data_IF_344297690853
#
_entry.id   IF_344297690853
#
_cell.length_a   1.000
_cell.length_b   1.000
_cell.length_c   1.000
_cell.angle_alpha   90.00
_cell.angle_beta   90.00
_cell.angle_gamma   90.00
#
_symmetry.space_group_name_H-M   'P 1'
#
loop_
_entity.id
_entity.type
_entity.pdbx_description
1 polymer ?
#
# COMPACT_ATOMS: atom_id res chain seq x y z
N UNK A 1 -1.00 56.04 -43.47
CA UNK A 1 -0.64 57.52 -42.54
C UNK A 1 -1.05 56.82 -41.39
N UNK A 2 -0.19 57.28 -40.08
CA UNK A 2 1.31 56.99 -39.95
C UNK A 2 1.29 57.13 -38.54
N UNK A 3 2.56 55.34 -38.25
CA UNK A 3 2.60 54.64 -37.31
C UNK A 3 3.82 56.21 -36.49
N UNK A 4 4.18 55.84 -35.63
CA UNK A 4 4.88 56.36 -34.60
C UNK A 4 3.88 57.04 -33.05
N UNK A 5 4.78 56.63 -32.22
CA UNK A 5 5.23 57.02 -31.02
C UNK A 5 3.75 56.41 -29.84
N UNK A 6 4.78 55.60 -29.34
CA UNK A 6 4.80 55.23 -27.49
C UNK A 6 5.49 54.05 -27.55
N UNK A 7 6.86 54.53 -27.21
CA UNK A 7 8.22 54.07 -26.76
C UNK A 7 9.00 54.90 -25.97
N UNK A 8 8.29 55.38 -24.56
CA UNK A 8 9.71 55.78 -23.65
C UNK A 8 8.70 56.30 -22.93
N UNK A 9 8.14 55.20 -21.59
CA UNK A 9 7.85 55.96 -20.27
C UNK A 9 7.90 54.59 -19.37
N UNK A 10 9.16 53.42 -19.52
CA UNK A 10 9.28 52.48 -18.04
C UNK A 10 10.55 52.38 -18.16
N UNK A 11 11.55 53.61 -17.31
CA UNK A 11 12.93 53.63 -17.13
C UNK A 11 12.89 54.87 -15.62
N UNK A 12 12.74 54.68 -14.79
CA UNK A 12 12.67 55.76 -13.71
C UNK A 12 11.72 55.73 -12.22
N UNK A 13 11.93 53.87 -11.78
CA UNK A 13 11.54 53.62 -10.15
C UNK A 13 12.09 52.28 -9.63
N UNK A 14 13.51 52.95 -9.49
CA UNK A 14 14.60 51.78 -8.76
C UNK A 14 15.46 53.37 -7.90
N UNK A 15 15.14 53.52 -7.09
CA UNK A 15 16.47 53.72 -6.01
C UNK A 15 15.16 54.79 -5.05
N UNK A 16 15.01 53.98 -3.83
CA UNK A 16 14.72 55.11 -2.51
C UNK A 16 14.34 53.78 -1.44
N UNK A 17 14.56 53.07 -1.13
CA UNK A 17 14.49 52.79 0.43
C UNK A 17 15.83 51.99 1.05
N UNK A 18 16.82 52.76 1.29
CA UNK A 18 17.79 52.50 2.19
C UNK A 18 17.34 53.28 4.00
N UNK A 19 17.40 52.91 4.81
CA UNK A 19 17.99 53.52 6.35
C UNK A 19 16.72 53.65 6.95
N UNK A 20 16.49 52.55 7.64
CA UNK A 20 15.57 52.20 9.01
C UNK A 20 15.94 51.46 10.12
N UNK A 21 17.44 50.95 10.55
CA UNK A 21 17.84 51.11 11.56
C UNK A 21 16.91 51.18 12.93
N UNK A 22 16.01 50.37 13.31
CA UNK A 22 15.77 50.84 14.75
C UNK A 22 15.28 49.59 15.71
N UNK A 23 15.98 48.98 16.26
CA UNK A 23 16.34 47.83 17.24
C UNK A 23 15.07 47.61 17.92
N UNK A 24 15.06 46.46 18.08
CA UNK A 24 13.84 45.63 18.49
C UNK A 24 13.61 44.02 19.02
N UNK A 25 14.97 44.36 20.40
CA UNK A 25 15.22 42.38 20.58
C UNK A 25 14.06 41.18 20.50
N UNK A 26 13.12 41.35 19.03
CA UNK A 26 12.46 40.04 19.27
C UNK A 26 12.96 38.78 19.30
N UNK A 27 13.21 38.38 19.80
CA UNK A 27 13.61 36.72 20.32
C UNK A 27 13.32 36.30 18.66
N UNK A 28 14.23 35.85 17.82
CA UNK A 28 13.87 34.82 16.70
C UNK A 28 13.46 33.59 16.99
N UNK A 29 12.02 33.60 17.11
CA UNK A 29 11.18 32.17 16.85
C UNK A 29 11.68 31.40 15.85
N UNK A 30 12.95 30.99 15.63
CA UNK A 30 13.63 30.43 14.63
C UNK A 30 13.22 28.92 14.14
N UNK A 31 11.59 28.29 15.07
CA UNK A 31 11.11 27.08 14.84
C UNK A 31 10.89 27.33 13.25
N UNK A 32 11.50 26.96 12.65
CA UNK A 32 10.93 25.93 11.39
C UNK A 32 10.24 25.19 11.72
N UNK A 33 9.18 25.11 10.94
CA UNK A 33 7.85 24.37 10.84
C UNK A 33 8.20 22.93 9.89
N UNK A 34 7.76 21.47 10.68
CA UNK A 34 8.61 20.85 9.83
C UNK A 34 7.34 20.54 9.21
N UNK A 35 7.74 19.79 7.87
CA UNK A 35 6.95 19.73 6.37
C UNK A 35 6.65 18.20 6.67
N UNK A 36 5.74 18.12 6.71
CA UNK A 36 4.90 16.49 6.92
C UNK A 36 4.41 16.02 4.99
N UNK A 37 4.52 15.82 4.82
CA UNK A 37 4.38 14.72 3.37
C UNK A 37 3.46 13.65 3.65
N UNK A 38 2.04 13.41 3.20
CA UNK A 38 1.28 12.16 3.59
C UNK A 38 0.46 11.35 1.82
N UNK A 39 1.05 10.21 1.68
CA UNK A 39 0.15 9.53 0.57
C UNK A 39 -0.72 9.32 0.27
N UNK A 40 -1.92 9.63 2.09
CA UNK A 40 -3.28 9.80 2.27
C UNK A 40 -3.85 11.30 1.93
N UNK A 41 -4.44 10.85 0.89
CA UNK A 41 -5.55 12.35 0.00
C UNK A 41 -6.87 12.17 0.90
N UNK A 42 -7.82 11.25 0.81
CA UNK A 42 -8.61 10.98 1.44
C UNK A 42 -8.87 12.54 2.53
N UNK A 43 -10.07 12.76 1.88
CA UNK A 43 -10.31 14.29 2.58
C UNK A 43 -10.45 14.24 4.31
N UNK A 44 -10.92 12.86 4.66
CA UNK A 44 -11.67 12.88 6.09
C UNK A 44 -10.34 12.12 6.44
N UNK A 45 -9.50 11.36 6.03
CA UNK A 45 -8.35 10.93 6.69
C UNK A 45 -7.29 11.96 6.61
N UNK A 46 -7.34 12.38 5.78
CA UNK A 46 -6.53 14.00 5.78
C UNK A 46 -6.78 15.11 7.07
N UNK A 47 -7.98 15.13 7.59
CA UNK A 47 -8.47 15.84 8.53
C UNK A 47 -7.97 15.10 9.92
N UNK A 48 -8.48 13.63 9.71
CA UNK A 48 -8.19 12.81 11.27
C UNK A 48 -6.49 13.32 11.25
N UNK A 49 -5.70 12.97 9.81
CA UNK A 49 -3.87 13.06 10.20
C UNK A 49 -4.12 14.22 10.95
N UNK A 50 -4.73 15.29 10.76
CA UNK A 50 -4.28 16.84 10.87
C UNK A 50 -4.54 16.84 12.64
N UNK A 51 -5.74 15.95 12.75
CA UNK A 51 -5.68 16.44 14.04
C UNK A 51 -5.18 15.41 14.93
N UNK A 52 -4.32 14.67 14.53
CA UNK A 52 -3.05 13.68 15.16
C UNK A 52 -1.86 14.85 15.50
N UNK A 53 -1.82 15.25 14.28
CA UNK A 53 -0.20 16.32 14.12
C UNK A 53 -0.70 17.26 15.12
N UNK A 54 -2.08 18.02 15.45
CA UNK A 54 -2.56 19.26 16.60
C UNK A 54 -1.98 18.46 17.55
N UNK A 55 -2.09 17.46 18.05
CA UNK A 55 -2.21 16.54 19.32
C UNK A 55 -0.39 16.81 19.75
N UNK A 56 0.71 16.32 18.45
CA UNK A 56 1.87 16.50 18.63
C UNK A 56 2.19 18.14 18.87
N UNK A 57 1.34 19.12 18.07
CA UNK A 57 2.13 20.41 18.76
C UNK A 57 1.59 21.01 20.21
N UNK A 58 0.30 20.53 20.00
CA UNK A 58 0.27 21.30 21.61
C UNK A 58 1.44 20.35 22.37
N UNK A 59 1.82 19.37 22.31
CA UNK A 59 2.62 18.73 23.15
C UNK A 59 4.06 19.18 23.37
N UNK A 60 4.40 19.86 22.00
CA UNK A 60 5.85 19.95 21.77
C UNK A 60 6.13 21.21 21.73
N UNK A 61 5.18 21.96 21.23
CA UNK A 61 4.99 23.15 20.27
C UNK A 61 5.95 23.65 19.60
N UNK A 62 6.43 22.38 18.74
CA UNK A 62 6.57 22.44 17.14
C UNK A 62 5.63 22.60 16.58
N UNK A 63 5.76 23.15 15.14
CA UNK A 63 4.43 23.63 13.97
C UNK A 63 5.21 22.83 13.70
N UNK A 64 3.86 22.06 12.75
CA UNK A 64 3.95 21.53 11.18
C UNK A 64 2.94 21.40 10.37
N UNK A 65 3.76 21.28 8.93
CA UNK A 65 2.60 21.64 7.51
C UNK A 65 2.05 20.75 7.18
N UNK A 66 1.06 20.12 7.38
CA UNK A 66 0.52 18.95 6.60
C UNK A 66 0.21 19.08 5.19
N UNK A 67 1.02 18.33 4.43
CA UNK A 67 0.72 18.41 2.77
C UNK A 67 0.25 16.58 2.21
N UNK A 68 -0.90 17.07 1.83
CA UNK A 68 -1.79 15.56 0.93
C UNK A 68 -1.37 15.48 -0.49
N UNK A 69 -0.84 14.37 -1.05
CA UNK A 69 -0.57 13.94 -2.36
C UNK A 69 -0.98 12.64 -2.87
N UNK A 70 -1.79 12.43 -3.50
CA UNK A 70 -2.07 11.59 -4.26
C UNK A 70 -1.03 10.61 -4.95
N UNK A 71 -1.26 9.23 -4.24
CA UNK A 71 0.09 8.13 -4.58
C UNK A 71 0.70 8.34 -6.06
N UNK A 72 -0.24 8.46 -6.81
CA UNK A 72 0.32 8.86 -8.15
C UNK A 72 1.15 9.96 -8.44
N UNK A 73 0.80 10.95 -8.31
CA UNK A 73 1.37 12.22 -8.03
C UNK A 73 3.12 12.02 -7.03
N UNK A 74 3.05 11.36 -6.29
CA UNK A 74 3.95 11.29 -5.02
C UNK A 74 5.04 11.19 -5.76
N UNK A 75 5.40 10.27 -6.45
CA UNK A 75 7.30 10.15 -7.36
C UNK A 75 7.56 11.39 -8.31
N UNK A 76 6.75 12.06 -8.49
CA UNK A 76 7.00 13.38 -9.72
C UNK A 76 7.43 14.35 -8.27
N UNK A 77 6.45 14.58 -7.31
CA UNK A 77 6.31 15.55 -6.47
C UNK A 77 7.74 15.17 -5.78
N UNK A 78 8.30 14.61 -5.49
CA UNK A 78 9.49 14.39 -4.24
C UNK A 78 10.44 14.28 -5.35
N UNK A 79 10.74 13.89 -7.03
CA UNK A 79 11.71 13.95 -7.60
C UNK A 79 12.10 15.40 -7.88
N UNK A 80 11.13 16.55 -8.55
CA UNK A 80 10.36 18.09 -8.29
C UNK A 80 11.73 18.80 -6.72
N UNK A 81 10.75 18.34 -5.64
CA UNK A 81 11.48 18.53 -4.44
C UNK A 81 12.79 18.39 -3.74
N UNK A 82 13.55 17.31 -4.40
CA UNK A 82 14.40 16.68 -4.17
C UNK A 82 15.45 17.60 -5.67
N UNK A 83 15.25 18.02 -6.41
CA UNK A 83 15.91 18.76 -7.22
C UNK A 83 15.98 19.92 -6.84
N UNK A 84 14.73 20.56 -6.47
CA UNK A 84 15.12 22.25 -5.33
C UNK A 84 15.34 22.69 -4.05
N UNK A 85 15.76 21.47 -3.74
CA UNK A 85 16.32 21.42 -2.25
C UNK A 85 14.72 21.83 -1.64
N UNK A 86 13.54 21.13 -1.95
CA UNK A 86 12.51 21.49 -1.05
C UNK A 86 12.00 20.29 0.14
N UNK A 87 12.95 18.89 0.00
CA UNK A 87 12.11 17.58 0.67
C UNK A 87 11.42 18.01 1.94
N UNK A 88 9.74 16.90 2.63
CA UNK A 88 9.47 17.51 3.23
C UNK A 88 10.45 16.53 4.08
N UNK A 89 10.33 17.05 5.73
CA UNK A 89 10.73 16.64 6.96
C UNK A 89 10.61 15.17 7.17
N UNK A 90 9.38 14.34 6.86
CA UNK A 90 8.63 13.42 6.83
C UNK A 90 7.73 12.89 5.48
N UNK A 91 8.08 12.09 5.03
CA UNK A 91 6.94 11.41 4.36
C UNK A 91 6.29 10.03 4.94
N UNK A 92 4.64 10.53 5.30
CA UNK A 92 4.01 9.15 5.33
C UNK A 92 3.38 8.70 4.52
N UNK A 93 2.55 7.35 5.38
CA UNK A 93 2.22 6.27 3.78
C UNK A 93 2.99 5.90 2.39
N UNK A 94 4.28 5.80 2.40
CA UNK A 94 4.87 5.70 1.46
C UNK A 94 5.10 4.30 1.89
N UNK A 95 4.46 3.50 0.44
CA UNK A 95 4.69 2.20 0.22
C UNK A 95 6.33 1.73 -0.02
N UNK A 96 6.51 0.52 1.04
CA UNK A 96 8.17 -0.26 0.81
C UNK A 96 8.83 -0.14 -0.52
N UNK A 97 8.31 -0.26 -1.60
CA UNK A 97 9.34 0.03 -2.79
C UNK A 97 9.45 1.30 -2.85
N UNK A 98 8.77 1.65 -2.83
CA UNK A 98 9.04 3.93 -3.17
C UNK A 98 10.00 3.87 -2.20
N UNK A 99 10.18 4.13 -0.58
CA UNK A 99 11.00 3.96 0.33
C UNK A 99 12.23 3.46 0.05
N UNK A 100 12.29 2.36 -0.55
CA UNK A 100 13.35 1.51 -0.84
C UNK A 100 14.33 2.54 -2.32
N UNK A 101 13.28 2.77 -3.01
CA UNK A 101 13.83 3.85 -4.27
C UNK A 101 14.26 4.85 -3.58
N UNK A 102 13.70 5.57 -2.77
CA UNK A 102 13.89 7.11 -2.15
C UNK A 102 15.46 6.89 -1.49
N UNK A 103 15.46 5.66 -0.65
CA UNK A 103 17.13 5.16 -0.23
C UNK A 103 18.04 5.35 -0.83
N UNK A 104 18.01 4.41 -1.93
CA UNK A 104 18.46 4.04 -3.25
C UNK A 104 19.54 5.60 -3.67
N UNK A 105 18.38 6.58 -3.80
CA UNK A 105 18.54 7.56 -4.31
C UNK A 105 19.29 8.51 -3.49
N UNK A 106 19.64 8.14 -2.26
CA UNK A 106 20.02 9.10 -1.37
C UNK A 106 18.95 10.27 -0.84
N UNK A 107 17.80 10.12 -0.40
CA UNK A 107 17.02 10.44 -0.09
C UNK A 107 16.64 10.49 1.35
N UNK A 108 16.06 9.79 1.62
CA UNK A 108 15.97 9.12 3.23
C UNK A 108 17.12 9.20 4.11
N UNK A 109 17.06 9.56 5.43
CA UNK A 109 18.23 9.12 6.67
C UNK A 109 17.75 7.99 6.95
N UNK A 110 18.58 6.59 6.62
CA UNK A 110 18.61 6.00 7.85
C UNK A 110 19.39 5.78 9.22
N UNK A 111 19.76 6.62 9.54
CA UNK A 111 20.18 7.17 10.78
C UNK A 111 19.25 7.42 11.69
N UNK A 112 18.48 8.27 11.22
CA UNK A 112 17.38 8.97 11.56
C UNK A 112 16.16 7.69 11.93
N UNK A 113 15.86 6.79 11.01
CA UNK A 113 14.90 5.94 11.15
C UNK A 113 15.34 4.66 12.20
N UNK A 114 16.62 4.51 12.34
CA UNK A 114 17.32 3.45 12.91
C UNK A 114 17.32 4.07 14.60
N UNK A 115 16.88 5.36 14.37
CA UNK A 115 17.61 6.38 16.35
C UNK A 115 15.64 5.98 16.74
N UNK A 116 14.84 6.35 15.49
CA UNK A 116 13.31 6.13 15.87
C UNK A 116 12.96 4.79 16.16
N UNK A 117 13.97 3.91 15.75
CA UNK A 117 12.94 2.19 15.76
C UNK A 117 13.94 1.71 16.78
N UNK A 118 15.01 2.38 17.21
CA UNK A 118 15.82 1.91 18.65
C UNK A 118 15.24 2.74 20.32
N UNK A 119 14.96 3.84 19.98
CA UNK A 119 14.36 4.60 21.17
C UNK A 119 12.79 3.89 21.11
N UNK A 120 12.13 3.70 20.18
CA UNK A 120 10.40 2.60 20.69
C UNK A 120 11.08 1.03 21.41
N UNK A 121 12.34 0.69 20.92
CA UNK A 121 12.18 -0.52 21.55
C UNK A 121 11.90 -1.62 20.10
N UNK A 122 13.11 -1.57 19.91
CA UNK A 122 13.21 -2.89 18.19
C UNK A 122 12.72 -3.87 18.57
N UNK A 123 11.88 -4.24 19.56
CA UNK A 123 11.95 -6.11 20.15
C UNK A 123 9.83 -5.52 19.84
N UNK A 124 10.04 -4.55 20.00
CA UNK A 124 8.28 -4.18 20.02
C UNK A 124 8.03 -4.53 18.14
N UNK A 125 8.89 -4.29 17.55
CA UNK A 125 8.38 -4.47 15.48
C UNK A 125 8.00 -5.90 15.59
N UNK A 126 7.61 -6.41 14.89
CA UNK A 126 7.16 -7.29 13.49
C UNK A 126 8.72 -7.00 13.38
N UNK A 127 9.38 -8.22 13.56
CA UNK A 127 10.66 -8.81 13.09
C UNK A 127 10.79 -8.80 11.41
N UNK A 128 9.91 -9.50 10.88
CA UNK A 128 9.44 -9.23 9.28
C UNK A 128 9.33 -8.16 8.61
N UNK A 129 8.44 -7.30 9.38
CA UNK A 129 8.91 -6.38 8.89
C UNK A 129 9.68 -5.14 9.17
N UNK A 130 10.49 -5.37 9.75
CA UNK A 130 11.88 -4.50 10.31
C UNK A 130 12.83 -5.39 8.77
N UNK A 131 12.87 -6.45 9.22
CA UNK A 131 13.84 -7.24 7.58
C UNK A 131 13.41 -6.52 6.66
N UNK A 132 11.54 -6.24 6.32
CA UNK A 132 11.92 -5.71 4.35
C UNK A 132 11.89 -4.35 4.72
N UNK A 133 12.49 -3.31 5.45
CA UNK A 133 12.73 -2.36 5.68
C UNK A 133 14.18 -2.11 5.62
N UNK A 134 14.94 -3.08 5.67
CA UNK A 134 16.62 -2.69 5.71
C UNK A 134 17.28 -3.26 4.10
N UNK A 135 17.72 -2.06 4.48
CA UNK A 135 19.16 -1.90 2.74
C UNK A 135 20.51 -1.52 2.87
N UNK A 136 21.09 -2.56 3.03
CA UNK A 136 22.64 -2.55 3.11
C UNK A 136 22.68 -2.72 4.91
N UNK A 137 21.91 -3.38 5.48
CA UNK A 137 22.57 -3.43 7.00
C UNK A 137 21.31 -2.29 7.95
N UNK A 138 20.99 -1.59 7.14
CA UNK A 138 20.07 0.01 8.10
C UNK A 138 18.69 -0.09 7.42
N UNK A 139 17.60 0.11 8.74
CA UNK A 139 16.29 0.10 7.93
C UNK A 139 16.26 1.78 7.26
N UNK A 140 15.65 1.56 5.95
CA UNK A 140 15.82 3.06 5.07
C UNK A 140 14.32 3.58 5.49
N UNK A 141 13.54 3.04 6.00
CA UNK A 141 12.36 4.00 6.74
C UNK A 141 11.66 3.48 8.14
N UNK A 142 10.60 4.09 8.63
CA UNK A 142 9.85 3.44 9.67
C UNK A 142 9.02 2.41 9.58
N UNK A 143 8.95 1.55 9.42
CA UNK A 143 7.36 0.49 9.37
C UNK A 143 6.05 1.55 10.03
N UNK A 144 5.31 1.84 9.50
CA UNK A 144 4.30 2.31 9.97
C UNK A 144 3.13 0.82 10.49
N UNK A 145 2.60 0.43 9.44
CA UNK A 145 1.84 -0.31 9.45
C UNK A 145 1.69 -1.30 8.19
N UNK A 146 0.68 -2.31 8.30
CA UNK A 146 0.46 -3.18 7.37
C UNK A 146 -1.01 -3.58 6.27
N UNK A 147 -1.18 -3.71 5.19
CA UNK A 147 -2.17 -4.49 4.88
C UNK A 147 -1.72 -5.79 3.97
N UNK A 148 -3.01 -6.92 3.67
CA UNK A 148 -2.83 -7.98 3.42
C UNK A 148 -3.78 -8.05 1.95
N UNK A 149 -3.64 -8.83 0.49
CA UNK A 149 -4.22 -9.22 0.32
C UNK A 149 -5.15 -10.29 0.43
N UNK A 150 -6.03 -10.56 0.24
CA UNK A 150 -7.18 -11.30 0.82
C UNK A 150 -7.66 -12.23 -0.61
N UNK A 151 -8.02 -13.39 -0.67
CA UNK A 151 -8.92 -14.20 -1.37
C UNK A 151 -10.11 -14.10 -0.62
N UNK A 152 -11.36 -13.46 -1.20
CA UNK A 152 -12.42 -13.78 -0.33
C UNK A 152 -13.63 -14.21 -0.86
N UNK A 153 -14.38 -15.06 -0.69
CA UNK A 153 -15.52 -15.93 -1.38
C UNK A 153 -16.87 -15.92 -0.31
N UNK A 154 -17.86 -16.35 -1.48
CA UNK A 154 -19.38 -15.97 -0.82
C UNK A 154 -19.60 -17.35 -0.25
N UNK A 155 -19.29 -17.79 1.00
CA UNK A 155 -20.04 -19.15 2.05
C UNK A 155 -20.82 -18.92 1.64
N UNK A 156 -22.01 -18.77 1.53
CA UNK A 156 -23.52 -19.16 1.17
C UNK A 156 -23.20 -20.01 -0.34
N UNK A 157 -22.56 -19.42 -1.06
CA UNK A 157 -22.80 -19.89 -2.47
C UNK A 157 -21.69 -21.39 -2.43
N UNK A 158 -20.71 -21.20 -1.61
CA UNK A 158 -19.77 -22.48 -1.25
C UNK A 158 -20.27 -23.42 -0.69
N UNK A 159 -21.09 -23.17 -0.20
CA UNK A 159 -21.96 -23.99 1.17
C UNK A 159 -23.02 -24.86 -0.01
N UNK A 160 -24.02 -23.87 -0.71
CA UNK A 160 -24.55 -24.47 -1.63
C UNK A 160 -24.37 -25.14 -2.44
N UNK A 161 -22.86 -25.20 -3.50
CA UNK A 161 -21.93 -25.95 -3.98
C UNK A 161 -21.44 -27.24 -3.43
N UNK A 162 -21.29 -27.20 -2.12
CA UNK A 162 -20.57 -28.44 -1.27
C UNK A 162 -19.15 -28.19 -1.50
N UNK A 163 -18.55 -26.68 -1.40
CA UNK A 163 -17.43 -26.36 -1.86
C UNK A 163 -16.53 -26.26 -0.44
N UNK A 164 -15.40 -26.59 -0.19
CA UNK A 164 -14.53 -25.97 0.84
C UNK A 164 -14.09 -24.65 0.55
N UNK A 165 -13.71 -24.10 1.91
CA UNK A 165 -12.86 -22.93 1.19
C UNK A 165 -11.26 -22.98 0.57
N UNK A 166 -11.10 -21.77 -0.72
CA UNK A 166 -10.14 -22.29 -1.58
C UNK A 166 -8.84 -21.90 -1.38
N UNK A 167 -8.34 -22.37 -0.75
CA UNK A 167 -6.68 -22.31 -0.11
C UNK A 167 -5.62 -23.16 -0.81
N UNK A 168 -5.82 -22.93 -2.47
CA UNK A 168 -4.87 -23.98 -3.10
C UNK A 168 -5.18 -23.73 -4.58
N UNK A 169 -4.47 -23.54 -5.25
CA UNK A 169 -4.98 -22.90 -7.19
C UNK A 169 -5.63 -23.78 -8.00
N UNK A 170 -5.65 -25.34 -7.23
CA UNK A 170 -6.32 -26.53 -7.58
C UNK A 170 -7.89 -25.76 -7.51
N UNK A 171 -8.34 -25.66 -5.90
CA UNK A 171 -9.31 -25.21 -5.50
C UNK A 171 -9.93 -24.01 -5.93
N UNK A 172 -9.47 -23.06 -6.23
CA UNK A 172 -9.67 -21.61 -6.46
C UNK A 172 -10.35 -21.80 -7.91
N UNK A 173 -9.46 -22.97 -8.88
CA UNK A 173 -9.71 -23.03 -10.36
C UNK A 173 -10.99 -24.04 -10.37
N UNK A 174 -10.93 -24.69 -9.39
CA UNK A 174 -12.59 -25.71 -9.25
C UNK A 174 -13.72 -24.50 -9.09
N UNK A 175 -13.76 -23.94 -7.92
CA UNK A 175 -14.43 -23.51 -7.59
C UNK A 175 -14.90 -22.20 -8.58
N UNK A 176 -13.95 -21.48 -9.29
CA UNK A 176 -14.13 -20.47 -10.05
C UNK A 176 -14.95 -21.49 -11.44
N UNK A 177 -14.71 -22.17 -11.69
CA UNK A 177 -15.64 -22.74 -12.59
C UNK A 177 -16.82 -23.22 -12.39
N UNK A 178 -16.86 -24.24 -11.22
CA UNK A 178 -18.11 -24.70 -10.76
C UNK A 178 -19.80 -23.33 -10.57
N UNK A 179 -18.78 -22.05 -9.71
CA UNK A 179 -19.59 -21.16 -9.35
C UNK A 179 -19.93 -19.76 -10.91
N UNK A 180 -19.27 -19.81 -11.75
CA UNK A 180 -19.22 -19.55 -12.94
C UNK A 180 -20.47 -19.82 -13.25
N UNK A 181 -21.36 -18.78 -14.11
CA UNK A 181 -22.67 -19.21 -15.09
C UNK A 181 -23.83 -17.69 -14.47
N UNK A 182 -24.46 -18.00 -14.97
CA UNK A 182 -25.86 -17.23 -15.06
C UNK A 182 -25.66 -15.92 -14.47
N UNK A 183 -25.01 -15.44 -14.85
CA UNK A 183 -24.51 -13.82 -15.14
C UNK A 183 -23.45 -13.62 -13.71
N UNK A 184 -22.86 -14.30 -13.31
CA UNK A 184 -22.09 -14.26 -12.63
C UNK A 184 -20.42 -15.07 -12.59
N UNK A 185 -19.90 -14.33 -12.71
CA UNK A 185 -18.25 -14.44 -12.16
C UNK A 185 -17.80 -15.40 -11.50
N UNK A 186 -17.18 -16.42 -11.69
CA UNK A 186 -16.48 -17.53 -10.75
C UNK A 186 -15.23 -16.49 -9.70
N UNK A 187 -14.69 -15.56 -10.21
CA UNK A 187 -14.06 -14.82 -9.87
C UNK A 187 -13.54 -13.34 -10.30
N UNK A 188 -13.36 -12.78 -9.63
CA UNK A 188 -13.25 -11.25 -10.23
C UNK A 188 -11.10 -11.11 -9.41
N UNK A 189 -10.44 -10.33 -10.13
CA UNK A 189 -8.84 -10.02 -10.08
C UNK A 189 -8.46 -8.91 -11.02
N UNK A 190 -7.84 -8.23 -10.37
CA UNK A 190 -7.18 -7.19 -11.39
C UNK A 190 -6.42 -7.50 -12.20
N UNK A 191 -6.40 -7.07 -13.57
CA UNK A 191 -6.27 -7.40 -14.81
C UNK A 191 -5.52 -6.15 -15.74
N UNK A 192 -5.59 -4.70 -15.28
CA UNK A 192 -5.63 -3.67 -16.24
C UNK A 192 -3.74 -3.57 -15.77
N UNK A 193 -3.40 -3.04 -17.38
CA UNK A 193 -2.29 -2.71 -17.45
C UNK A 193 -1.23 -1.80 -16.90
N UNK A 194 -1.94 -0.87 -16.87
CA UNK A 194 -1.65 0.49 -15.99
C UNK A 194 -1.48 0.74 -14.67
N UNK A 195 -2.36 -0.33 -13.98
CA UNK A 195 -2.48 -0.20 -11.91
C UNK A 195 -1.40 -1.25 -11.33
N UNK A 196 -0.98 -0.46 -10.62
CA UNK A 196 -0.14 -1.30 -9.61
C UNK A 196 -1.14 -2.37 -8.74
N UNK A 197 -2.44 -2.42 -8.43
CA UNK A 197 -2.69 -3.52 -7.91
C UNK A 197 -2.94 -4.51 -8.53
N UNK A 198 -2.51 -4.60 -10.18
CA UNK A 198 -2.64 -5.78 -11.03
C UNK A 198 -1.17 -6.49 -10.60
N UNK A 199 0.00 -5.44 -10.48
CA UNK A 199 1.18 -6.13 -9.72
C UNK A 199 0.99 -7.13 -8.37
N UNK A 200 0.06 -6.10 -7.43
CA UNK A 200 0.06 -6.88 -6.09
C UNK A 200 -0.39 -8.11 -5.94
N UNK A 201 -1.39 -8.10 -6.92
CA UNK A 201 -2.49 -9.24 -7.24
C UNK A 201 -1.66 -10.44 -7.67
N UNK A 202 -1.26 -10.23 -8.92
CA UNK A 202 -0.08 -11.15 -9.37
C UNK A 202 0.64 -11.74 -8.38
N UNK A 203 1.88 -11.06 -7.41
CA UNK A 203 2.74 -10.99 -6.47
C UNK A 203 1.80 -12.18 -5.28
N UNK A 204 0.85 -11.92 -5.20
CA UNK A 204 -0.01 -12.67 -3.84
C UNK A 204 0.14 -14.16 -4.87
N UNK A 205 -0.65 -14.27 -5.99
CA UNK A 205 -0.32 -15.82 -6.53
C UNK A 205 1.38 -16.27 -6.70
N UNK A 206 2.07 -15.31 -7.04
CA UNK A 206 3.60 -15.94 -7.14
C UNK A 206 4.26 -15.91 -6.13
N UNK A 207 4.10 -15.69 -5.07
CA UNK A 207 4.72 -16.21 -3.87
C UNK A 207 3.94 -17.30 -2.84
N UNK A 208 2.76 -17.36 -3.58
CA UNK A 208 1.85 -18.69 -2.87
C UNK A 208 2.44 -19.70 -3.93
N UNK A 209 2.61 -19.57 -4.91
CA UNK A 209 3.37 -20.53 -5.90
C UNK A 209 4.91 -20.66 -6.42
N UNK A 210 5.48 -20.27 -4.98
CA UNK A 210 7.17 -20.12 -5.05
C UNK A 210 8.01 -19.36 -5.86
N UNK A 211 7.25 -19.13 -7.11
CA UNK A 211 7.55 -17.64 -7.63
C UNK A 211 8.27 -16.84 -7.27
N UNK A 212 9.48 -16.25 -7.64
CA UNK A 212 10.57 -15.65 -6.66
C UNK A 212 10.90 -14.44 -8.14
N UNK A 213 10.91 -12.70 -7.70
CA UNK A 213 11.40 -11.65 -9.34
C UNK A 213 12.63 -12.14 -8.85
N UNK A 214 13.90 -12.45 -8.11
CA UNK A 214 14.88 -12.34 -8.69
C UNK A 214 15.63 -13.97 -7.30
N UNK A 215 16.85 -14.57 -8.23
CA UNK A 215 17.05 -15.57 -7.22
C UNK A 215 18.26 -14.70 -6.29
N UNK A 216 18.62 -15.26 -4.99
CA UNK A 216 19.82 -15.01 -4.02
C UNK A 216 20.79 -14.30 -4.69
N UNK A 217 21.14 -14.31 -6.01
CA UNK A 217 22.08 -13.66 -6.69
C UNK A 217 21.37 -12.23 -7.58
N UNK A 218 20.91 -12.02 -7.32
CA UNK A 218 19.85 -11.08 -7.78
C UNK A 218 19.28 -11.28 -9.13
N UNK A 219 19.39 -12.03 -10.39
CA UNK A 219 19.31 -12.58 -11.41
C UNK A 219 17.63 -12.59 -11.52
N UNK A 220 17.22 -12.35 -12.14
CA UNK A 220 15.60 -11.89 -12.56
C UNK A 220 14.82 -13.53 -12.97
N UNK A 221 14.15 -13.91 -12.27
CA UNK A 221 14.11 -15.12 -12.62
C UNK A 221 12.23 -15.48 -12.81
N UNK A 222 11.29 -14.90 -13.56
CA UNK A 222 10.48 -14.86 -14.13
C UNK A 222 10.26 -15.74 -14.87
N UNK A 223 10.76 -16.45 -15.49
CA UNK A 223 11.14 -17.31 -16.64
C UNK A 223 10.87 -19.07 -15.46
N UNK A 224 11.27 -18.72 -14.73
CA UNK A 224 11.26 -20.06 -13.79
C UNK A 224 10.22 -21.17 -13.88
N UNK A 225 10.00 -22.40 -13.23
CA UNK A 225 8.74 -23.11 -13.48
C UNK A 225 7.56 -22.38 -12.49
N UNK A 226 8.00 -22.05 -11.29
CA UNK A 226 6.70 -21.60 -10.65
C UNK A 226 6.41 -20.33 -11.49
N UNK A 227 6.97 -19.54 -11.49
CA UNK A 227 6.29 -18.14 -12.40
C UNK A 227 5.97 -18.44 -13.78
N UNK A 228 6.29 -19.67 -14.38
CA UNK A 228 5.70 -19.27 -15.73
C UNK A 228 4.51 -19.95 -15.21
N UNK A 229 3.89 -21.19 -14.70
CA UNK A 229 2.62 -21.60 -14.02
C UNK A 229 2.05 -20.43 -13.71
N UNK A 230 2.55 -19.93 -12.91
CA UNK A 230 1.95 -18.45 -12.18
C UNK A 230 1.21 -17.83 -13.30
N UNK A 231 1.93 -17.63 -13.92
CA UNK A 231 1.73 -16.71 -15.36
C UNK A 231 0.55 -17.30 -16.23
N UNK A 232 0.28 -18.66 -16.34
CA UNK A 232 -0.42 -19.85 -16.64
C UNK A 232 -1.90 -19.18 -16.41
N UNK A 233 -1.44 -19.99 -15.08
CA UNK A 233 -2.39 -19.91 -14.20
C UNK A 233 -3.27 -18.77 -13.87
N UNK A 234 -2.93 -17.22 -14.04
CA UNK A 234 -3.73 -16.19 -13.75
C UNK A 234 -4.36 -16.37 -15.32
N UNK A 235 -3.72 -16.43 -16.05
CA UNK A 235 -4.43 -16.05 -17.52
C UNK A 235 -5.41 -16.72 -17.54
N UNK A 236 -5.78 -18.25 -17.83
CA UNK A 236 -6.36 -18.98 -17.50
C UNK A 236 -7.54 -18.69 -16.23
N UNK A 237 -7.53 -18.45 -15.51
CA UNK A 237 -8.48 -18.23 -14.02
C UNK A 237 -9.14 -17.10 -14.49
N UNK A 238 -8.83 -16.00 -15.05
CA UNK A 238 -9.41 -14.77 -15.74
C UNK A 238 -9.86 -14.90 -16.70
N UNK A 239 -9.20 -15.65 -17.88
CA UNK A 239 -10.22 -15.73 -19.04
C UNK A 239 -11.66 -16.59 -19.14
N UNK A 240 -11.51 -17.90 -18.23
CA UNK A 240 -12.21 -18.59 -17.87
C UNK A 240 -13.28 -17.68 -16.69
N UNK A 241 -12.91 -17.42 -15.56
CA UNK A 241 -14.17 -17.09 -14.56
C UNK A 241 -13.94 -16.15 -14.17
N UNK A 242 -13.83 -14.77 -14.98
CA UNK A 242 -13.69 -13.44 -14.54
C UNK A 242 -14.63 -13.22 -15.38
N UNK A 243 -15.56 -11.69 -14.86
CA UNK A 243 -15.85 -10.72 -15.51
C UNK A 243 -15.69 -10.17 -17.01
N UNK A 244 -15.98 -9.58 -17.60
CA UNK A 244 -15.70 -8.78 -18.79
C UNK A 244 -14.87 -8.18 -18.71
N UNK A 245 -13.79 -7.85 -19.80
CA UNK A 245 -12.51 -6.59 -19.89
C UNK A 245 -11.53 -6.28 -18.69
N UNK A 246 -10.66 -5.55 -18.59
CA UNK A 246 -9.59 -5.14 -17.75
C UNK A 246 -10.07 -4.71 -16.82
N UNK A 247 -9.88 -5.30 -15.26
CA UNK A 247 -10.65 -4.67 -14.32
C UNK A 247 -9.60 -3.86 -13.25
N UNK A 248 -9.31 -2.65 -13.06
CA UNK A 248 -8.53 -2.07 -12.12
C UNK A 248 -9.19 -2.79 -10.52
N UNK A 249 -8.66 -1.97 -9.46
CA UNK A 249 -8.52 -1.73 -8.11
C UNK A 249 -10.31 -1.54 -7.81
N UNK A 250 -10.86 -0.63 -8.23
CA UNK A 250 -12.10 0.06 -8.03
C UNK A 250 -13.28 -0.93 -8.99
N UNK A 251 -12.97 -1.14 -10.17
CA UNK A 251 -14.18 -2.27 -10.91
C UNK A 251 -14.30 -3.70 -10.09
N UNK A 252 -13.00 -4.22 -9.68
CA UNK A 252 -12.67 -5.22 -9.23
C UNK A 252 -13.88 -5.41 -7.57
N UNK A 253 -13.22 -4.48 -7.16
CA UNK A 253 -14.25 -4.22 -6.31
C UNK A 253 -15.79 -4.22 -5.98
N UNK A 254 -15.57 -3.27 -7.11
CA UNK A 254 -17.53 -3.10 -7.41
C UNK A 254 -18.05 -4.25 -8.48
N UNK A 255 -17.35 -5.00 -8.67
CA UNK A 255 -18.04 -6.33 -9.45
C UNK A 255 -18.85 -7.24 -7.97
N UNK A 256 -17.82 -7.71 -7.20
CA UNK A 256 -18.22 -8.21 -6.16
C UNK A 256 -19.03 -7.88 -5.02
N UNK A 257 -18.85 -6.36 -4.92
CA UNK A 257 -19.87 -5.92 -4.06
C UNK A 257 -20.89 -6.11 -4.48
N UNK A 258 -21.66 -5.37 -6.10
CA UNK A 258 -22.70 -5.86 -6.49
C UNK A 258 -23.34 -7.47 -7.04
N UNK A 259 -22.53 -8.37 -6.08
CA UNK A 259 -22.77 -10.03 -6.20
C UNK A 259 -22.46 -10.46 -7.69
N UNK A 260 -21.83 -9.75 -8.38
CA UNK A 260 -21.37 -10.38 -9.77
C UNK A 260 -20.34 -11.20 -10.07
N UNK A 261 -19.71 -11.61 -8.49
CA UNK A 261 -18.82 -12.63 -8.61
C UNK A 261 -18.56 -13.46 -7.15
N UNK A 262 -18.12 -14.62 -7.29
CA UNK A 262 -18.59 -15.55 -6.22
C UNK A 262 -17.16 -15.22 -5.31
N UNK A 263 -16.05 -15.24 -6.09
CA UNK A 263 -14.81 -14.84 -5.12
C UNK A 263 -14.11 -13.74 -5.83
N UNK A 264 -13.05 -12.87 -5.03
CA UNK A 264 -12.24 -12.09 -5.25
C UNK A 264 -11.37 -11.70 -5.01
N UNK A 265 -9.84 -11.04 -5.25
CA UNK A 265 -8.75 -10.90 -5.23
C UNK A 265 -8.90 -9.36 -4.59
N UNK A 266 -8.84 -9.15 -3.40
CA UNK A 266 -8.54 -7.91 -3.25
C UNK A 266 -7.73 -7.26 -1.75
N UNK A 267 -7.26 -6.27 -1.27
CA UNK A 267 -6.85 -5.73 0.05
C UNK A 267 -7.89 -5.93 1.28
N UNK A 268 -7.17 -6.14 2.25
CA UNK A 268 -8.29 -5.69 3.43
C UNK A 268 -8.88 -4.65 3.78
N UNK A 269 -8.40 -3.80 3.30
CA UNK A 269 -9.21 -2.08 3.09
C UNK A 269 -10.65 -2.21 2.46
N UNK A 270 -11.09 -3.67 1.74
CA UNK A 270 -12.51 -4.10 1.99
C UNK A 270 -13.33 -4.27 2.42
N UNK A 271 -12.67 -4.26 3.79
CA UNK A 271 -13.71 -5.12 4.85
C UNK A 271 -14.46 -3.90 5.41
N UNK A 272 -14.44 -2.96 5.35
CA UNK A 272 -15.34 -2.15 5.61
C UNK A 272 -16.53 -1.77 4.82
N UNK A 273 -16.07 -1.85 3.73
CA UNK A 273 -16.83 -1.57 2.79
C UNK A 273 -18.00 -3.15 2.77
N UNK A 274 -17.46 -4.26 2.47
CA UNK A 274 -18.44 -5.49 2.80
C UNK A 274 -19.45 -5.63 3.62
N UNK A 275 -19.11 -4.82 4.91
CA UNK A 275 -19.89 -4.19 6.12
C UNK A 275 -21.18 -2.99 5.76
N UNK A 276 -20.91 -2.27 4.74
CA UNK A 276 -21.74 -1.43 4.45
C UNK A 276 -21.22 0.22 4.98
N UNK A 277 -20.04 0.68 5.45
CA UNK A 277 -19.90 1.71 6.07
C UNK A 277 -19.33 2.35 5.26
N UNK A 278 -19.27 2.31 4.19
CA UNK A 278 -18.70 3.23 2.79
C UNK A 278 -19.51 3.57 2.08
N UNK A 279 -19.87 4.80 2.13
CA UNK A 279 -21.44 5.27 0.84
C UNK A 279 -20.56 5.00 -0.58
N UNK A 280 -19.42 5.38 -0.74
CA UNK A 280 -18.51 5.34 -2.38
C UNK A 280 -18.87 4.39 -2.66
N UNK A 281 -18.49 3.02 -1.97
CA UNK A 281 -18.23 1.62 -2.39
C UNK A 281 -19.24 0.65 -1.43
N UNK A 282 -20.49 0.97 -1.46
CA UNK A 282 -22.16 -0.32 -0.53
C UNK A 282 -21.67 -1.07 -1.59
N UNK A 283 -22.10 -2.17 -0.72
CA UNK A 283 -22.85 -3.48 -1.51
C UNK A 283 -24.21 -3.58 -2.00
N UNK A 284 -24.27 -3.76 -3.42
CA UNK A 284 -25.80 -3.61 -4.07
C UNK A 284 -26.07 -4.97 -4.23
N UNK A 285 -25.65 -6.15 -4.12
CA UNK A 285 -25.92 -7.50 -4.64
C UNK A 285 -27.14 -7.43 -3.55
N UNK A 286 -28.35 -8.44 -4.77
CA UNK A 286 -29.19 -8.66 -4.27
C UNK A 286 -30.16 -8.78 -2.84
N UNK A 287 -29.34 -9.60 -2.04
CA UNK A 287 -29.50 -9.24 -0.73
C UNK A 287 -29.03 -8.47 0.09
N UNK A 288 -28.01 -7.66 -0.43
CA UNK A 288 -27.64 -6.49 0.27
C UNK A 288 -28.13 -5.51 0.61
N UNK A 289 -29.41 -5.37 -0.33
CA UNK A 289 -30.61 -4.09 -0.52
C UNK A 289 -31.21 -4.25 1.02
N UNK A 290 -31.58 -5.54 1.09
CA UNK A 290 -32.19 -5.93 2.82
C UNK A 290 -31.24 -5.98 4.30
N UNK A 291 -29.75 -6.10 3.45
CA UNK A 291 -29.21 -6.25 5.10
C UNK A 291 -27.73 -6.07 4.33
N UNK A 292 -26.98 -4.35 4.23
CA UNK A 292 -25.74 -3.66 3.97
C UNK A 292 -24.84 -4.64 4.45
N UNK A 293 -24.74 -5.17 5.94
CA UNK A 293 -23.93 -6.30 6.07
C UNK A 293 -23.81 -7.31 5.85
N UNK A 294 -24.35 -8.01 4.79
CA UNK A 294 -25.12 -9.19 4.02
C UNK A 294 -23.14 -9.91 3.55
N UNK A 295 -22.60 -9.07 2.77
CA UNK A 295 -21.14 -9.43 2.36
C UNK A 295 -20.36 -10.17 3.70
N UNK A 296 -20.33 -8.95 4.48
CA UNK A 296 -19.51 -9.18 5.94
C UNK A 296 -19.78 -10.40 6.40
N UNK A 297 -21.17 -10.87 7.07
CA UNK A 297 -21.69 -11.93 7.27
C UNK A 297 -21.44 -13.16 6.42
N UNK A 298 -21.45 -12.94 5.18
CA UNK A 298 -21.57 -14.84 3.99
C UNK A 298 -20.07 -14.54 3.52
N UNK A 299 -18.63 -13.85 3.68
CA UNK A 299 -17.81 -13.63 2.85
C UNK A 299 -17.01 -14.50 3.72
N UNK A 300 -16.21 -15.74 2.78
CA UNK A 300 -14.97 -16.00 4.13
C UNK A 300 -13.82 -15.53 3.32
N UNK A 301 -12.80 -15.51 4.16
CA UNK A 301 -11.89 -14.93 3.81
C UNK A 301 -10.13 -15.47 4.54
N UNK A 302 -9.34 -15.96 3.13
CA UNK A 302 -8.13 -16.58 2.77
C UNK A 302 -7.08 -15.61 2.71
N UNK A 303 -6.12 -15.26 3.56
CA UNK A 303 -5.24 -14.55 3.36
C UNK A 303 -3.97 -15.40 2.80
N UNK A 304 -3.60 -17.02 3.13
CA UNK A 304 -2.62 -17.58 2.53
C UNK A 304 -3.33 -19.06 1.85
N UNK A 305 -2.47 -19.12 0.71
CA UNK A 305 -3.08 -19.66 -0.41
C UNK A 305 -1.68 -20.55 -0.83
N UNK A 306 -1.91 -21.65 -1.39
CA UNK A 306 -0.87 -22.74 -1.64
C UNK A 306 -0.59 -23.01 -3.71
N UNK A 307 -0.25 -22.61 -4.11
CA UNK A 307 0.44 -23.31 -5.55
C UNK A 307 0.98 -24.69 -5.63
N UNK A 308 0.54 -25.32 -6.92
CA UNK A 308 1.34 -26.47 -6.95
C UNK A 308 3.00 -26.82 -6.71
N UNK A 309 3.58 -25.51 -6.81
CA UNK A 309 5.12 -25.65 -7.22
C UNK A 309 5.35 -24.99 -5.36
N UNK A 310 4.88 -24.92 -4.65
CA UNK A 310 5.36 -24.51 -3.27
C UNK A 310 4.68 -25.57 -2.20
N UNK A 311 5.68 -25.80 -1.55
CA UNK A 311 5.63 -26.72 -0.23
C UNK A 311 4.69 -26.18 0.93
N UNK A 312 4.46 -24.93 1.22
CA UNK A 312 3.81 -24.16 2.27
C UNK A 312 2.76 -23.28 1.74
N UNK A 313 1.70 -22.88 2.52
CA UNK A 313 0.73 -22.09 1.86
C UNK A 313 1.87 -20.11 2.24
N UNK A 314 1.31 -19.16 1.23
CA UNK A 314 2.25 -17.89 1.36
C UNK A 314 1.01 -17.13 1.28
N UNK A 315 1.21 -16.14 1.54
CA UNK A 315 0.22 -14.33 1.52
C UNK A 315 1.43 -13.21 1.31
N UNK A 316 0.49 -12.55 0.79
CA UNK A 316 1.16 -11.16 0.59
C UNK A 316 0.82 -10.33 1.26
N UNK A 317 1.81 -9.31 1.43
CA UNK A 317 1.13 -7.93 2.47
C UNK A 317 2.11 -6.88 1.84
N UNK A 318 1.47 -5.82 2.32
CA UNK A 318 2.47 -4.42 2.06
C UNK A 318 2.32 -3.50 3.28
N UNK A 319 3.31 -3.06 3.37
CA UNK A 319 4.24 -2.31 4.48
C UNK A 319 4.24 -1.05 4.20
N UNK A 320 3.24 -0.03 4.89
CA UNK A 320 3.62 1.28 4.51
C UNK A 320 4.34 1.77 6.03
N UNK A 321 5.55 3.08 5.40
CA UNK A 321 6.22 3.65 5.95
C UNK A 321 6.43 4.93 6.10
N UNK A 322 6.80 5.68 7.65
CA UNK A 322 7.71 6.87 7.47
C UNK A 322 8.82 7.22 7.34
N UNK A 323 9.02 7.98 6.17
CA UNK A 323 10.65 8.02 5.56
C UNK A 323 10.83 9.76 6.31
N UNK A 324 12.03 9.68 7.09
CA UNK A 324 12.61 10.93 7.12
C UNK A 324 13.22 10.92 6.31
N UNK A 325 13.57 12.50 5.56
CA UNK A 325 14.34 12.56 4.89
C UNK A 325 16.10 13.20 4.81
N UNK A 326 16.85 13.28 4.39
CA UNK A 326 18.23 13.47 4.86
C UNK A 326 18.32 15.39 5.12
N UNK A 327 17.15 15.29 4.73
CA UNK A 327 17.75 17.26 5.17
C UNK A 327 16.88 17.44 5.71
N UNK A 328 15.82 17.04 6.66
CA UNK A 328 14.98 16.79 7.66
C UNK A 328 15.58 17.59 8.98
N UNK A 329 15.05 18.38 9.53
CA UNK A 329 14.67 19.14 11.05
C UNK A 329 14.71 18.14 12.23
N UNK A 330 16.11 18.28 12.62
CA UNK A 330 16.19 17.26 14.12
C UNK A 330 14.65 16.91 14.61
N UNK A 331 14.11 17.36 15.00
CA UNK A 331 12.57 17.58 15.17
C UNK A 331 11.61 16.52 14.49
N UNK A 332 11.94 16.09 13.57
CA UNK A 332 11.04 15.12 12.72
C UNK A 332 11.28 13.26 13.34
N UNK A 333 12.00 13.16 14.05
CA UNK A 333 12.78 11.93 14.69
C UNK A 333 11.24 12.41 16.13
N UNK A 334 11.64 13.01 16.60
CA UNK A 334 10.73 13.74 17.62
C UNK A 334 9.05 13.13 16.71
N UNK A 335 8.45 13.67 15.80
CA UNK A 335 7.45 13.32 15.20
C UNK A 335 6.95 12.03 15.21
N UNK A 336 7.95 11.26 14.26
CA UNK A 336 7.65 10.04 13.92
C UNK A 336 7.82 8.67 15.23
N UNK A 337 8.33 9.21 16.13
CA UNK A 337 8.41 8.53 17.32
C UNK A 337 6.96 8.94 18.16
N UNK A 338 6.60 9.74 17.69
CA UNK A 338 5.02 10.41 18.90
C UNK A 338 4.04 9.58 18.11
N UNK A 339 4.24 9.63 16.44
CA UNK A 339 3.09 8.37 15.46
C UNK A 339 3.30 7.70 15.98
N UNK A 340 4.48 6.64 15.94
CA UNK A 340 4.41 5.17 16.38
C UNK A 340 4.06 4.86 18.07
N UNK A 341 3.74 5.76 19.04
CA UNK A 341 3.83 5.58 20.36
C UNK A 341 2.39 6.40 20.62
N UNK A 342 2.40 7.60 21.35
CA UNK A 342 0.94 8.22 21.20
C UNK A 342 -0.06 8.32 20.79
N UNK A 343 0.55 8.40 19.19
CA UNK A 343 -0.34 8.97 18.04
C UNK A 343 -0.59 7.43 17.58
N UNK A 344 0.08 6.94 17.92
CA UNK A 344 -0.22 5.12 17.11
C UNK A 344 -1.82 4.67 16.75
N UNK A 345 -2.20 4.52 18.28
CA UNK A 345 -3.85 4.13 17.76
C UNK A 345 -5.07 5.13 17.04
N UNK A 346 -4.12 6.14 16.69
CA UNK A 346 -4.80 7.15 16.16
C UNK A 346 -4.75 7.19 14.77
N UNK A 347 -3.40 6.75 14.18
CA UNK A 347 -2.87 7.00 13.14
C UNK A 347 -3.77 5.53 12.51
N UNK A 348 -3.65 4.01 13.11
CA UNK A 348 -4.00 3.06 12.80
C UNK A 348 -5.72 3.08 12.50
N UNK A 349 -6.28 4.37 13.36
CA UNK A 349 -7.60 4.71 13.42
C UNK A 349 -7.90 5.11 12.23
N UNK A 350 -6.81 5.20 11.03
CA UNK A 350 -7.69 6.27 9.67
C UNK A 350 -8.25 5.04 9.29
N UNK A 351 -8.08 3.90 9.21
CA UNK A 351 -8.33 3.11 7.84
C UNK A 351 -8.13 1.43 9.04
N UNK A 352 -8.47 1.06 9.94
CA UNK A 352 -7.78 -0.10 10.77
C UNK A 352 -8.11 -1.50 10.07
N UNK A 353 -9.19 -1.80 9.39
CA UNK A 353 -9.15 -2.75 8.54
C UNK A 353 -7.87 -2.88 7.20
N UNK A 354 -7.03 -2.28 7.24
CA UNK A 354 -6.30 -1.79 5.73
C UNK A 354 -4.81 -1.16 6.54
N UNK A 355 -4.36 -0.45 8.18
CA UNK A 355 -3.80 -0.03 8.62
C UNK A 355 -2.97 -1.35 10.17
N UNK A 356 -3.23 -2.47 9.87
CA UNK A 356 -2.83 -3.53 10.68
C UNK A 356 -1.25 -2.99 11.15
N UNK A 357 -1.10 -3.04 12.53
CA UNK A 357 -0.29 -2.40 13.08
C UNK A 357 0.86 -3.66 13.24
N UNK A 358 2.14 -2.99 12.67
CA UNK A 358 3.55 -3.73 12.49
C UNK A 358 4.24 -3.50 13.91
N UNK A 359 3.71 -2.51 15.44
CA UNK A 359 4.03 -2.47 16.00
C UNK A 359 3.07 -2.85 16.96
N UNK A 360 3.60 -4.26 17.96
CA UNK A 360 2.64 -4.98 18.60
C UNK A 360 2.23 -4.22 20.15
N UNK A 361 2.71 -3.23 20.75
CA UNK A 361 3.00 -2.89 21.63
C UNK A 361 4.26 -1.85 22.89
N UNK A 362 3.91 -1.82 23.63
CA UNK A 362 5.66 -1.05 24.57
C UNK A 362 6.36 -2.22 25.11
N UNK A 363 7.03 -2.20 25.57
CA UNK A 363 8.18 -2.54 26.35
C UNK A 363 7.42 -3.32 27.42
N UNK A 364 6.84 -2.39 28.12
CA UNK A 364 5.76 -2.32 29.45
C UNK A 364 4.49 -2.81 29.10
N UNK A 365 3.94 -2.73 27.96
CA UNK A 365 3.02 -3.14 27.46
C UNK A 365 2.76 -3.86 25.99
N UNK A 366 3.39 -5.14 26.30
CA UNK A 366 3.53 -5.91 24.98
C UNK A 366 2.60 -5.84 23.79
N UNK A 367 1.77 -5.43 24.06
CA UNK A 367 0.30 -6.22 22.93
C UNK A 367 -0.43 -4.38 23.21
N UNK A 368 -0.16 -4.30 23.50
CA UNK A 368 -0.93 -2.44 23.39
C UNK A 368 -1.69 -2.18 22.42
N UNK A 369 -1.22 -1.90 21.48
CA UNK A 369 -1.09 -1.94 19.87
C UNK A 369 -2.04 -2.61 19.33
N UNK A 370 -1.66 -4.08 19.39
CA UNK A 370 -2.82 -5.01 18.65
C UNK A 370 -3.87 -5.15 19.37
N UNK A 371 -4.05 -5.06 20.61
CA UNK A 371 -5.15 -5.39 21.69
C UNK A 371 -5.92 -3.85 21.17
N UNK A 372 -5.68 -2.78 21.23
CA UNK A 372 -6.43 -1.89 20.85
C UNK A 372 -6.90 -1.74 19.20
N UNK A 373 -6.36 -2.26 18.56
CA UNK A 373 -6.39 -2.22 17.33
C UNK A 373 -7.81 -2.79 16.34
N UNK A 374 -8.24 -4.20 17.42
CA UNK A 374 -9.44 -4.45 17.24
C UNK A 374 -10.38 -3.79 17.62
N UNK A 375 -10.19 -3.28 18.66
CA UNK A 375 -11.62 -2.14 19.06
C UNK A 375 -11.87 -0.67 18.14
N UNK A 376 -10.53 -0.49 17.29
CA UNK A 376 -10.87 0.54 16.56
C UNK A 376 -12.26 0.45 15.29
N UNK A 377 -12.80 1.63 15.78
CA UNK A 377 -13.47 1.90 14.79
C UNK A 377 -13.17 2.05 13.13
N UNK A 378 -13.90 1.28 11.82
CA UNK A 378 -13.63 1.43 11.13
C UNK A 378 -14.70 1.62 10.02
N UNK A 379 -14.79 2.49 8.99
CA UNK A 379 -15.75 2.93 7.90
C UNK A 379 -15.47 4.11 7.71
N UNK A 380 -16.14 4.26 6.83
CA UNK A 380 -16.28 6.57 6.30
C UNK A 380 -17.70 6.87 7.50
N UNK A 381 -18.97 7.00 6.49
CA UNK A 381 -19.73 7.57 6.64
C UNK A 381 -20.59 6.79 7.92
N UNK A 382 -20.35 5.58 8.50
CA UNK A 382 -20.85 4.85 9.15
C UNK A 382 -19.71 3.90 9.80
N UNK A 383 -19.72 4.19 11.14
CA UNK A 383 -18.64 3.24 12.12
C UNK A 383 -18.84 2.25 13.05
N UNK A 384 -17.66 0.92 13.08
CA UNK A 384 -18.49 0.04 14.07
C UNK A 384 -16.84 -0.60 14.20
N UNK A 385 -16.69 -1.07 15.68
CA UNK A 385 -15.49 -1.62 15.69
C UNK A 385 -15.53 -2.82 14.62
N UNK A 386 -14.26 -3.45 14.42
CA UNK A 386 -13.82 -4.30 13.78
C UNK A 386 -14.04 -5.39 14.59
N UNK A 387 -14.24 -5.67 15.62
CA UNK A 387 -14.53 -7.08 16.90
C UNK A 387 -15.86 -7.12 16.97
N UNK A 388 -16.75 -6.20 16.16
CA UNK A 388 -18.29 -6.40 15.89
C UNK A 388 -18.56 -7.04 14.98
N UNK A 389 -17.04 -6.98 13.64
CA UNK A 389 -18.14 -7.26 12.35
C UNK A 389 -17.51 -8.72 11.54
N UNK A 390 -16.20 -8.57 12.23
CA UNK A 390 -15.52 -10.03 12.18
C UNK A 390 -15.08 -10.83 13.54
N UNK A 391 -14.80 -12.66 13.07
CA UNK A 391 -15.02 -13.30 14.27
C UNK A 391 -13.31 -13.08 14.56
N UNK A 392 -13.13 -13.77 16.05
CA UNK A 392 -11.64 -13.19 16.58
C UNK A 392 -10.79 -14.26 15.91
N UNK A 393 -11.01 -15.11 15.20
CA UNK A 393 -10.00 -16.00 14.35
C UNK A 393 -9.57 -15.20 13.01
N UNK A 394 -10.80 -14.17 12.34
CA UNK A 394 -10.70 -13.56 11.34
C UNK A 394 -9.06 -12.20 11.78
N UNK A 395 -9.79 -11.91 12.27
CA UNK A 395 -9.07 -10.55 13.20
C UNK A 395 -7.54 -10.84 13.79
N UNK A 396 -7.34 -12.32 14.02
CA UNK A 396 -6.09 -12.70 15.17
C UNK A 396 -5.24 -12.87 13.76
N UNK A 397 -5.41 -13.80 12.43
CA UNK A 397 -4.99 -14.10 11.31
C UNK A 397 -4.69 -12.75 10.52
N UNK A 398 -5.29 -11.20 10.60
CA UNK A 398 -5.41 -10.22 9.88
C UNK A 398 -3.92 -9.68 10.87
N UNK A 399 -4.03 -9.50 12.38
CA UNK A 399 -3.60 -9.07 13.51
C UNK A 399 -1.64 -9.27 13.54
N UNK A 400 -1.95 -10.65 12.54
CA UNK A 400 -0.38 -11.47 12.65
C UNK A 400 0.19 -11.11 11.10
N UNK A 401 -0.28 -10.79 10.03
CA UNK A 401 -0.56 -10.44 8.97
C UNK A 401 1.30 -10.02 8.50
N UNK A 402 1.51 -8.98 9.59
CA UNK A 402 2.77 -8.62 9.47
C UNK A 402 4.11 -8.92 9.76
N UNK A 403 4.01 -10.14 10.23
CA UNK A 403 4.37 -11.62 10.72
C UNK A 403 4.90 -12.49 9.81
N UNK A 404 4.11 -12.44 8.83
CA UNK A 404 4.02 -14.01 8.08
C UNK A 404 3.84 -12.98 7.03
N UNK A 405 3.71 -12.14 6.16
CA UNK A 405 3.89 -11.74 4.58
C UNK A 405 5.22 -11.78 4.17
N UNK A 406 4.90 -12.35 2.79
CA UNK A 406 6.07 -12.53 1.38
C UNK A 406 5.96 -11.21 0.75
N UNK A 407 7.28 -10.84 0.20
CA UNK A 407 7.37 -9.98 -0.74
C UNK A 407 8.17 -10.83 -1.40
N UNK A 408 8.52 -10.19 -2.35
CA UNK A 408 9.65 -10.97 -3.48
C UNK A 408 10.56 -9.85 -4.05
N UNK A 409 11.73 -9.88 -3.95
CA UNK A 409 12.75 -9.40 -4.37
C UNK A 409 13.49 -8.44 -2.75
N UNK A 410 12.58 -7.91 -1.51
CA UNK A 410 13.28 -7.48 -0.83
C UNK A 410 14.15 -8.35 -0.11
N UNK A 411 13.45 -9.59 0.60
CA UNK A 411 14.86 -10.70 1.14
C UNK A 411 16.21 -11.01 0.02
N UNK A 412 16.03 -10.95 -1.27
CA UNK A 412 17.38 -10.95 -1.86
C UNK A 412 18.30 -9.46 -1.98
N UNK A 413 17.20 -8.36 -1.37
CA UNK A 413 18.31 -7.34 -1.39
C UNK A 413 17.61 -6.46 -2.70
N UNK A 414 16.90 -6.83 -3.06
CA UNK A 414 16.55 -5.95 -4.73
C UNK A 414 15.45 -5.18 -4.30
N UNK A 415 15.14 -4.27 -3.51
CA UNK A 415 14.12 -3.66 -2.94
C UNK A 415 14.06 -2.51 -3.94
N UNK A 416 15.30 -1.71 -4.19
CA UNK A 416 15.37 -0.74 -5.55
C UNK A 416 14.71 -1.12 -6.46
N UNK A 417 14.80 -2.46 -7.54
CA UNK A 417 14.15 -3.01 -8.34
C UNK A 417 12.94 -3.23 -8.34
N UNK A 418 12.25 -3.84 -7.05
CA UNK A 418 10.60 -3.62 -6.93
C UNK A 418 10.06 -2.32 -7.13
N UNK A 419 10.72 -1.13 -6.11
CA UNK A 419 10.35 0.16 -6.59
C UNK A 419 10.38 1.04 -8.16
N UNK A 420 11.11 0.66 -8.48
CA UNK A 420 11.57 1.24 -10.10
C UNK A 420 10.48 0.86 -10.67
N UNK A 421 10.25 -0.80 -10.76
CA UNK A 421 9.25 -1.64 -11.52
C UNK A 421 7.66 -0.88 -11.62
N UNK A 422 7.40 -0.17 -10.67
CA UNK A 422 6.35 0.86 -10.27
C UNK A 422 6.04 1.93 -11.30
N UNK A 423 7.23 2.07 -11.53
CA UNK A 423 6.90 3.30 -12.41
C UNK A 423 6.62 2.87 -13.93
N UNK A 424 6.71 1.38 -14.52
CA UNK A 424 6.48 1.19 -16.10
C UNK A 424 5.45 -0.05 -15.84
N UNK A 425 5.12 -0.73 -14.76
CA UNK A 425 4.40 -1.63 -14.18
C UNK A 425 4.49 -2.86 -15.79
N UNK A 426 5.39 -3.24 -15.93
CA UNK A 426 6.28 -4.37 -16.80
C UNK A 426 5.06 -5.90 -16.24
N UNK A 427 4.94 -6.31 -15.28
CA UNK A 427 4.09 -7.76 -15.25
C UNK A 427 2.72 -7.44 -15.32
N UNK A 428 1.94 -6.32 -15.16
CA UNK A 428 0.99 -5.89 -15.35
C UNK A 428 0.57 -5.77 -17.09
N UNK A 429 1.51 -5.12 -17.55
CA UNK A 429 1.61 -5.02 -19.11
C UNK A 429 1.56 -6.39 -20.07
N UNK A 430 2.47 -7.15 -19.36
CA UNK A 430 2.65 -8.60 -19.94
C UNK A 430 1.95 -9.10 -19.65
N UNK A 431 0.78 -9.26 -18.50
CA UNK A 431 -0.44 -9.91 -18.04
C UNK A 431 -1.87 -9.41 -18.89
N UNK A 432 -1.59 -8.49 -19.07
CA UNK A 432 -2.82 -7.59 -20.39
C UNK A 432 -2.65 -8.15 -21.57
N UNK A 433 -1.15 -8.49 -22.22
CA UNK A 433 -1.14 -8.85 -23.27
C UNK A 433 -1.00 -10.34 -23.37
N UNK A 434 -1.14 -11.01 -22.36
CA UNK A 434 -1.64 -12.81 -22.30
C UNK A 434 -3.18 -12.53 -22.04
N UNK A 435 -3.95 -11.99 -21.38
CA UNK A 435 -5.03 -11.43 -21.39
C UNK A 435 -5.76 -11.32 -22.81
N UNK A 436 -5.53 -10.68 -23.56
CA UNK A 436 -6.21 -10.32 -24.44
C UNK A 436 -5.33 -11.21 -26.14
N UNK A 437 -4.87 -11.58 -25.64
CA UNK A 437 -4.06 -12.97 -26.62
C UNK A 437 -3.17 -12.83 -27.43
N UNK A 438 -2.78 -11.30 -27.28
CA UNK A 438 -1.08 -11.22 -27.52
C UNK A 438 -0.15 -11.88 -27.62
N UNK A 439 0.10 -12.23 -26.93
CA UNK A 439 1.06 -12.89 -26.05
C UNK A 439 0.72 -14.53 -25.65
N UNK A 440 1.33 -15.56 -25.80
CA UNK A 440 1.01 -16.66 -25.23
C UNK A 440 1.59 -16.21 -22.76
N UNK A 441 1.22 -16.85 -22.35
CA UNK A 441 1.34 -16.74 -20.66
C UNK A 441 2.93 -16.99 -20.22
N UNK A 442 3.81 -18.29 -21.11
CA UNK A 442 4.85 -18.40 -21.22
C UNK A 442 5.58 -16.75 -21.94
N UNK A 443 5.61 -16.78 -22.95
CA UNK A 443 5.68 -15.26 -23.79
C UNK A 443 5.80 -13.96 -22.83
N UNK A 444 4.69 -13.85 -21.92
CA UNK A 444 4.39 -12.92 -21.05
C UNK A 444 5.26 -12.57 -19.88
N UNK A 445 5.71 -14.01 -19.48
CA UNK A 445 6.89 -14.27 -18.42
C UNK A 445 8.18 -13.61 -19.01
N UNK A 446 8.59 -14.04 -20.43
CA UNK A 446 9.56 -13.88 -20.91
C UNK A 446 9.94 -12.11 -21.12
N UNK A 447 8.36 -11.53 -21.75
CA UNK A 447 8.54 -10.04 -21.76
C UNK A 447 8.51 -9.66 -20.87
N UNK A 448 8.29 -9.77 -19.62
CA UNK A 448 7.85 -9.12 -18.15
C UNK A 448 9.48 -9.13 -17.49
N UNK A 449 10.18 -10.68 -17.86
CA UNK A 449 11.45 -10.82 -17.48
C UNK A 449 12.79 -9.93 -17.85
N UNK A 450 12.69 -9.68 -19.58
CA UNK A 450 13.41 -8.60 -20.65
C UNK A 450 13.54 -7.16 -20.00
N UNK A 451 11.75 -7.12 -19.72
CA UNK A 451 11.70 -5.38 -18.77
C UNK A 451 12.39 -5.12 -17.90
N UNK A 452 12.17 -6.06 -16.91
CA UNK A 452 12.69 -6.16 -15.74
C UNK A 452 14.34 -5.97 -15.83
N UNK A 453 15.32 -6.95 -16.52
CA UNK A 453 16.31 -6.87 -16.95
C UNK A 453 17.00 -5.53 -17.46
N UNK A 454 16.12 -4.77 -18.71
CA UNK A 454 16.39 -3.14 -18.35
C UNK A 454 16.17 -2.58 -18.02
N UNK A 455 14.96 -2.12 -17.17
CA UNK A 455 15.10 -1.52 -15.47
C UNK A 455 16.15 -1.75 -15.19
N UNK A 456 16.71 -3.01 -14.45
CA UNK A 456 17.90 -3.46 -13.84
C UNK A 456 19.03 -2.83 -14.20
N UNK A 457 19.37 -3.01 -15.49
CA UNK A 457 20.36 -2.13 -16.12
C UNK A 457 20.30 -0.47 -15.74
N UNK A 458 19.29 -0.12 -16.23
CA UNK A 458 19.19 1.27 -16.08
C UNK A 458 19.12 1.54 -14.36
N UNK A 459 19.22 1.28 -13.60
CA UNK A 459 19.39 1.47 -11.86
C UNK A 459 20.58 1.25 -11.05
N UNK A 460 21.11 0.46 -12.15
CA UNK A 460 22.81 0.17 -11.65
C UNK A 460 23.69 0.90 -12.07
#
# INVERSE_FOLDING_TARGET
>A
MSTRTFLAALLAVLLLIAVGCGGGAGKNDNSRSLIFWTAEDNPDRVKATQAIINRFTLQTNIKIKLVAIGEDQLQSQIASASAAGTLPDVLAAASLGFVHSLAADGITDPDAAATVINALGRQTFSRRALSLVEASGKPVAVPSDSWTQLLIYRKDLFTKAGLAAPTTFEAIRAAATTLSGSGMAGIVAAAKADDSFTQQTFEYLAVANGCQLTNQAGAITLTSKPCRDTFQFYVDLLRTGSVQGAQDATSTRAAYLAGKAAMVIWSSFVLDELAGLSNDARPICPQCRADPSFLAKNSGIVTAITGPDATQPSQFGELTCFAITKDANNDAAKLVQFLMNDGYPAWLGLAPEGKVPVRTGTSDQPTKFTSAWTHLETGVEHTKPLSQLYPPGVLKVLATSADTMNRWGFPQGQGRLVGAQLATLPIPKALAAALNGTLSPAAAAEQAQADLETIKQSIN
#
